data_IF_692905170346
#
_entry.id   IF_692905170346
#
_cell.length_a   1.000
_cell.length_b   1.000
_cell.length_c   1.000
_cell.angle_alpha   90.00
_cell.angle_beta   90.00
_cell.angle_gamma   90.00
#
_symmetry.space_group_name_H-M   'P 1'
#
loop_
_entity.id
_entity.type
_entity.pdbx_description
1 polymer ?
#
# COMPACT_ATOMS: atom_id res chain seq x y z
N UNK A 1 -37.38 23.19 -11.17
CA UNK A 1 -37.47 23.52 -10.18
C UNK A 1 -36.12 22.86 -9.61
N UNK A 2 -34.90 23.84 -9.26
CA UNK A 2 -33.61 23.39 -9.00
C UNK A 2 -33.81 23.48 -7.22
N UNK A 3 -34.13 22.08 -6.45
CA UNK A 3 -34.07 22.80 -5.09
C UNK A 3 -33.19 23.03 -4.49
N UNK A 4 -33.32 24.37 -3.70
CA UNK A 4 -32.20 24.75 -2.62
C UNK A 4 -31.60 24.07 -1.59
N UNK A 5 -30.89 22.95 -2.42
CA UNK A 5 -29.58 22.20 -0.98
C UNK A 5 -29.15 23.93 -0.57
N UNK A 6 -29.13 23.90 1.28
CA UNK A 6 -29.09 25.00 1.96
C UNK A 6 -27.42 24.46 2.28
N UNK A 7 -26.64 25.94 2.61
CA UNK A 7 -25.27 25.84 1.91
C UNK A 7 -24.49 24.43 3.51
N UNK A 8 -25.09 24.35 4.68
CA UNK A 8 -25.10 23.60 5.49
C UNK A 8 -25.56 22.25 4.92
N UNK A 9 -26.39 21.62 4.02
CA UNK A 9 -26.63 20.66 3.57
C UNK A 9 -25.16 19.95 2.34
N UNK A 10 -24.89 21.20 1.57
CA UNK A 10 -23.68 21.00 0.85
C UNK A 10 -22.46 20.89 1.59
N UNK A 11 -21.99 21.66 2.84
CA UNK A 11 -20.91 21.15 3.56
C UNK A 11 -21.02 19.96 4.48
N UNK A 12 -22.16 19.24 4.78
CA UNK A 12 -22.40 18.09 5.55
C UNK A 12 -22.69 16.86 4.31
N UNK A 13 -23.25 16.82 3.44
CA UNK A 13 -23.38 15.43 2.44
C UNK A 13 -21.90 15.21 1.65
N UNK A 14 -21.78 15.99 0.81
CA UNK A 14 -21.02 15.40 0.17
C UNK A 14 -19.64 14.78 0.85
N UNK A 15 -18.88 15.72 1.44
CA UNK A 15 -17.93 15.18 2.12
C UNK A 15 -17.45 14.16 2.52
N UNK A 16 -19.18 14.09 3.65
CA UNK A 16 -19.64 12.85 4.13
C UNK A 16 -19.71 11.32 3.48
N UNK A 17 -20.22 11.49 1.98
CA UNK A 17 -20.36 10.43 1.26
C UNK A 17 -18.76 9.79 1.15
N UNK A 18 -18.29 10.63 0.06
CA UNK A 18 -16.75 9.95 -0.20
C UNK A 18 -16.23 9.53 1.28
N UNK A 19 -15.84 10.21 2.14
CA UNK A 19 -14.85 9.65 3.73
C UNK A 19 -15.17 8.18 3.81
N UNK A 20 -17.62 8.59 3.79
CA UNK A 20 -17.62 6.91 4.63
C UNK A 20 -17.41 6.34 3.58
N UNK A 21 -17.35 6.28 1.89
CA UNK A 21 -17.66 5.35 1.18
C UNK A 21 -16.22 4.87 0.86
N UNK A 22 -14.85 5.53 1.19
CA UNK A 22 -13.58 5.39 0.76
C UNK A 22 -12.67 4.92 1.51
N UNK A 23 -13.13 5.61 3.11
CA UNK A 23 -12.05 5.34 4.35
C UNK A 23 -12.20 3.55 4.91
N UNK A 24 -13.52 3.77 5.38
CA UNK A 24 -13.97 2.26 5.97
C UNK A 24 -14.47 1.02 4.75
N UNK A 25 -14.56 -0.47 5.41
CA UNK A 25 -14.62 -1.27 4.74
C UNK A 25 -13.36 -2.06 3.75
N UNK A 26 -11.92 -1.77 3.99
CA UNK A 26 -10.82 -2.23 4.09
C UNK A 26 -10.28 -3.07 5.27
N UNK A 27 -9.35 -3.76 5.69
CA UNK A 27 -9.22 -4.67 6.96
C UNK A 27 -8.84 -3.45 8.04
N UNK A 28 -8.42 -2.24 7.73
CA UNK A 28 -7.81 -1.17 8.39
C UNK A 28 -6.23 -1.92 8.99
N UNK A 29 -5.36 -2.36 8.66
CA UNK A 29 -4.29 -2.65 8.91
C UNK A 29 -3.14 -1.52 8.98
N UNK A 30 -3.42 -0.24 8.28
CA UNK A 30 -2.29 0.67 8.32
C UNK A 30 -2.40 1.56 9.54
N UNK A 31 -4.21 1.46 9.77
CA UNK A 31 -4.52 2.34 10.84
C UNK A 31 -4.44 1.48 12.22
N UNK A 32 -5.01 0.32 12.15
CA UNK A 32 -4.92 -0.65 13.41
C UNK A 32 -2.79 -0.57 13.68
N UNK A 33 -2.19 -0.72 12.80
CA UNK A 33 -1.04 -0.76 13.10
C UNK A 33 -0.06 0.38 13.95
N UNK A 34 -1.12 1.58 13.56
CA UNK A 34 -0.35 2.43 14.65
C UNK A 34 -0.91 2.79 16.21
N UNK A 35 -1.69 1.96 16.91
CA UNK A 35 -1.53 2.12 18.20
C UNK A 35 -0.88 0.47 18.46
N UNK A 36 -1.18 -0.19 17.83
CA UNK A 36 -0.53 -1.50 17.67
C UNK A 36 0.77 -1.48 18.00
N UNK A 37 1.68 -0.19 17.53
CA UNK A 37 3.41 0.08 17.95
C UNK A 37 3.48 0.35 18.39
N UNK A 38 2.34 1.45 19.26
CA UNK A 38 2.86 2.09 20.24
C UNK A 38 2.55 1.29 21.68
N UNK A 39 1.76 0.05 21.28
CA UNK A 39 1.36 -1.15 22.73
C UNK A 39 2.93 -1.62 22.91
N UNK A 40 3.24 -2.15 21.56
CA UNK A 40 4.78 -3.02 21.65
C UNK A 40 5.36 -2.30 21.92
N UNK A 41 6.02 -0.44 21.75
CA UNK A 41 7.05 0.10 22.28
C UNK A 41 7.00 0.60 23.28
N UNK A 42 5.65 0.61 24.38
CA UNK A 42 5.30 1.00 25.53
C UNK A 42 5.53 -0.32 26.59
N UNK A 43 5.22 -1.25 26.18
CA UNK A 43 5.23 -2.57 26.81
C UNK A 43 4.28 -2.61 27.96
N UNK A 44 3.20 -1.56 27.88
CA UNK A 44 1.91 -1.23 28.86
C UNK A 44 0.70 -0.89 28.36
N UNK A 45 -0.61 -1.74 28.31
CA UNK A 45 -2.09 -0.97 28.05
C UNK A 45 -1.24 1.02 27.77
N UNK A 46 -2.16 1.47 26.82
CA UNK A 46 -2.09 2.42 26.60
C UNK A 46 -3.46 2.93 27.41
N UNK A 47 -3.43 4.22 28.09
CA UNK A 47 -4.26 5.56 28.88
C UNK A 47 -5.19 5.51 27.36
N UNK A 48 -6.51 6.19 27.99
CA UNK A 48 -7.44 6.61 27.02
C UNK A 48 -7.41 7.27 25.96
N UNK A 49 -6.39 8.87 26.46
CA UNK A 49 -5.70 9.57 25.47
C UNK A 49 -4.95 8.95 24.82
N UNK A 50 -4.17 8.10 24.69
CA UNK A 50 -3.04 8.26 24.05
C UNK A 50 -3.74 6.77 22.99
N UNK A 51 -4.90 5.61 23.19
CA UNK A 51 -5.07 5.19 22.62
C UNK A 51 -6.55 6.15 22.02
N UNK A 52 -6.97 7.12 22.38
CA UNK A 52 -7.47 7.77 21.41
C UNK A 52 -6.89 9.20 20.17
N UNK A 53 -5.67 9.70 20.72
CA UNK A 53 -4.82 9.66 19.88
C UNK A 53 -3.95 8.92 18.70
N UNK A 54 -3.82 7.98 19.18
CA UNK A 54 -3.12 6.74 18.13
C UNK A 54 -4.14 6.40 17.40
N UNK A 55 -5.21 6.13 17.69
CA UNK A 55 -6.42 6.23 16.37
C UNK A 55 -6.66 7.00 15.81
N UNK A 56 -6.34 8.37 16.41
CA UNK A 56 -7.05 9.53 15.37
C UNK A 56 -5.03 9.22 14.35
N UNK A 57 -4.15 9.38 14.96
CA UNK A 57 -3.65 9.25 13.66
C UNK A 57 -3.42 7.80 12.47
N UNK A 58 -3.68 7.02 13.53
CA UNK A 58 -4.10 5.54 12.26
C UNK A 58 -5.44 5.84 11.46
N UNK A 59 -6.42 6.55 11.89
CA UNK A 59 -7.66 7.15 11.05
C UNK A 59 -6.61 8.15 9.48
N UNK A 60 -5.84 8.30 10.13
CA UNK A 60 -5.40 9.59 9.43
C UNK A 60 -4.63 9.35 8.12
N UNK A 61 -3.70 8.12 8.41
CA UNK A 61 -2.98 7.12 7.44
C UNK A 61 -4.20 6.48 7.03
N UNK A 62 -5.42 6.37 7.25
CA UNK A 62 -6.17 5.25 6.51
C UNK A 62 -6.71 6.32 5.43
N UNK A 63 -7.36 7.46 5.44
CA UNK A 63 -7.41 8.47 4.70
C UNK A 63 -6.79 8.96 3.37
N UNK A 64 -5.06 8.78 4.32
CA UNK A 64 -4.12 8.66 3.38
C UNK A 64 -4.07 7.63 2.03
N UNK A 65 -4.44 6.35 2.81
CA UNK A 65 -4.61 5.68 1.81
C UNK A 65 -6.03 5.72 0.70
N UNK A 66 -6.73 6.21 1.19
CA UNK A 66 -7.98 6.06 0.90
C UNK A 66 -8.14 7.36 -0.27
N UNK A 67 -7.09 8.87 -0.23
CA UNK A 67 -6.89 9.15 -0.65
C UNK A 67 -5.92 8.58 -2.17
N UNK A 68 -4.81 7.70 -2.09
CA UNK A 68 -4.42 7.10 -3.39
C UNK A 68 -5.19 6.09 -4.12
N UNK A 69 -6.11 5.47 -3.39
CA UNK A 69 -6.66 3.62 -4.03
C UNK A 69 -7.73 5.18 -4.77
N UNK A 70 -8.62 5.89 -4.36
CA UNK A 70 -9.53 7.02 -5.29
C UNK A 70 -8.79 7.31 -5.93
N UNK A 71 -7.89 7.85 -6.37
CA UNK A 71 -6.96 8.49 -7.59
C UNK A 71 -6.24 7.25 -8.44
N UNK A 72 -5.76 6.40 -7.86
CA UNK A 72 -5.43 4.85 -8.59
C UNK A 72 -6.16 4.47 -8.84
N UNK A 73 -7.44 3.94 -8.71
CA UNK A 73 -8.63 3.37 -9.61
C UNK A 73 -8.94 4.61 -10.38
N UNK A 74 -8.94 5.61 -10.71
CA UNK A 74 -9.13 6.09 -11.61
C UNK A 74 -7.90 6.21 -12.57
N UNK A 75 -6.81 6.29 -12.42
CA UNK A 75 -5.60 5.79 -13.09
C UNK A 75 -5.25 4.12 -13.65
N UNK A 76 -5.85 3.62 -12.90
CA UNK A 76 -5.67 2.32 -13.91
C UNK A 76 -6.90 2.16 -14.49
N UNK A 77 -8.06 2.83 -14.69
CA UNK A 77 -9.43 2.06 -14.81
C UNK A 77 -10.01 1.67 -14.35
N UNK A 78 -9.87 1.02 -12.97
CA UNK A 78 -10.14 -0.15 -12.36
C UNK A 78 -11.83 -0.11 -12.19
N UNK A 79 -12.12 -1.33 -11.95
CA UNK A 79 -13.73 -1.66 -12.10
C UNK A 79 -14.34 -1.72 -10.84
N UNK A 80 -13.42 -2.59 -9.41
CA UNK A 80 -14.32 -2.69 -8.53
C UNK A 80 -13.04 -2.92 -7.49
N UNK A 81 -13.22 -1.97 -5.90
CA UNK A 81 -12.68 -1.76 -4.80
C UNK A 81 -13.83 -2.31 -3.53
N UNK A 82 -13.03 -3.06 -2.98
CA UNK A 82 -13.66 -3.75 -1.70
C UNK A 82 -14.78 -3.98 -1.84
N UNK A 83 -15.33 -5.24 -3.15
CA UNK A 83 -16.48 -5.92 -3.16
C UNK A 83 -17.42 -4.71 -3.69
N UNK A 84 -17.45 -3.35 -3.98
CA UNK A 84 -18.38 -2.40 -4.66
C UNK A 84 -17.97 -1.69 -5.76
N UNK A 85 -18.51 -1.22 -6.89
CA UNK A 85 -17.74 -0.20 -7.40
C UNK A 85 -16.54 0.89 -6.92
N UNK A 86 -15.82 1.33 -7.80
CA UNK A 86 -14.27 1.65 -7.57
C UNK A 86 -15.31 3.20 -7.56
N UNK A 87 -15.12 4.53 -7.07
CA UNK A 87 -15.52 5.68 -6.56
C UNK A 87 -16.18 6.25 -7.55
N UNK A 88 -15.31 6.70 -8.57
CA UNK A 88 -15.43 7.44 -9.86
C UNK A 88 -16.28 6.50 -10.90
N UNK A 89 -16.61 5.47 -10.97
CA UNK A 89 -17.61 4.58 -11.56
C UNK A 89 -19.30 4.44 -11.21
N UNK A 90 -19.06 5.00 -9.14
CA UNK A 90 -20.53 5.27 -8.40
C UNK A 90 -21.76 6.08 -9.66
N UNK A 91 -22.52 6.04 -9.58
CA UNK A 91 -23.72 6.70 -10.39
C UNK A 91 -23.82 8.28 -9.65
N UNK A 92 -23.44 9.27 -10.99
CA UNK A 92 -23.12 10.81 -9.91
C UNK A 92 -21.85 11.63 -10.18
N UNK A 93 -20.95 10.11 -9.94
CA UNK A 93 -19.47 10.59 -9.51
C UNK A 93 -18.84 11.06 -10.48
N UNK A 94 -18.49 10.03 -11.56
CA UNK A 94 -17.33 10.17 -12.37
C UNK A 94 -16.27 11.29 -11.92
N UNK A 95 -15.58 12.00 -12.85
CA UNK A 95 -14.08 12.67 -12.28
C UNK A 95 -14.39 13.70 -11.51
N UNK A 96 -16.10 13.93 -10.73
CA UNK A 96 -15.95 14.58 -9.39
C UNK A 96 -14.80 13.87 -8.58
N UNK A 97 -14.68 12.71 -8.68
CA UNK A 97 -13.63 11.71 -7.56
C UNK A 97 -12.43 12.14 -7.60
N UNK A 98 -11.75 12.97 -8.50
CA UNK A 98 -10.77 13.60 -8.75
C UNK A 98 -10.57 14.74 -7.28
N UNK A 99 -11.76 15.69 -7.55
CA UNK A 99 -11.75 16.41 -6.55
C UNK A 99 -12.03 15.86 -4.58
N UNK A 100 -12.94 15.20 -4.88
CA UNK A 100 -12.94 14.20 -3.29
C UNK A 100 -11.24 13.17 -3.27
N UNK A 101 -10.79 12.93 -3.88
CA UNK A 101 -9.30 12.45 -3.49
C UNK A 101 -8.19 13.68 -2.87
N UNK A 102 -8.71 14.90 -3.24
CA UNK A 102 -8.01 16.26 -2.71
C UNK A 102 -8.57 16.31 -1.57
N UNK A 103 -9.61 16.17 -1.06
CA UNK A 103 -10.35 16.42 -0.06
C UNK A 103 -9.96 15.14 0.90
N UNK A 104 -10.14 14.06 0.61
CA UNK A 104 -9.50 12.72 1.51
C UNK A 104 -7.96 13.44 2.04
N UNK A 105 -7.26 14.03 1.07
CA UNK A 105 -5.86 14.22 1.61
C UNK A 105 -6.00 15.44 2.54
N UNK A 106 -6.51 16.56 1.98
CA UNK A 106 -6.65 17.65 2.86
C UNK A 106 -7.40 17.59 4.26
N UNK A 107 -7.93 16.64 4.56
CA UNK A 107 -8.61 16.57 5.78
C UNK A 107 -7.83 16.23 6.76
N UNK A 108 -6.41 15.25 6.25
CA UNK A 108 -5.76 14.75 7.22
C UNK A 108 -5.22 15.64 7.71
N UNK A 109 -4.71 17.21 7.45
CA UNK A 109 -3.87 18.38 7.70
C UNK A 109 -5.11 19.30 8.84
N UNK A 110 -6.14 19.17 8.09
CA UNK A 110 -7.10 19.84 9.53
C UNK A 110 -7.01 19.01 10.34
N UNK A 111 -7.37 17.80 10.08
CA UNK A 111 -7.27 16.92 11.48
C UNK A 111 -6.06 17.11 12.60
N UNK A 112 -4.87 17.40 11.38
CA UNK A 112 -3.79 16.84 12.53
C UNK A 112 -3.70 18.59 13.49
N UNK A 113 -4.38 19.72 12.28
CA UNK A 113 -4.20 20.76 13.39
C UNK A 113 -5.00 20.91 14.66
N UNK A 114 -6.64 19.87 14.22
CA UNK A 114 -7.51 19.92 15.27
C UNK A 114 -6.87 19.39 16.51
N UNK A 115 -6.58 18.03 16.28
CA UNK A 115 -6.17 17.01 17.55
C UNK A 115 -4.63 17.51 17.60
N UNK A 116 -3.77 17.86 17.15
CA UNK A 116 -2.69 17.70 17.62
C UNK A 116 -1.22 19.17 17.85
N UNK A 117 -2.45 19.86 16.77
CA UNK A 117 -1.29 21.51 17.33
C UNK A 117 -0.42 21.73 18.47
N UNK A 118 -0.94 21.19 19.77
CA UNK A 118 -0.12 21.77 20.69
C UNK A 118 0.40 20.52 21.16
N UNK A 119 1.22 19.51 20.48
CA UNK A 119 1.77 18.14 20.55
C UNK A 119 3.24 18.56 20.15
N UNK A 120 3.90 18.15 20.80
CA UNK A 120 5.56 18.77 20.70
C UNK A 120 6.11 17.83 19.61
N UNK A 121 5.26 17.09 18.48
CA UNK A 121 5.55 16.28 17.13
C UNK A 121 4.58 16.50 16.10
N UNK A 122 3.60 17.64 16.83
CA UNK A 122 3.29 18.41 15.63
C UNK A 122 3.84 18.72 14.54
N UNK A 123 4.98 19.06 14.34
CA UNK A 123 5.59 19.77 12.76
C UNK A 123 6.23 18.16 12.19
N UNK A 124 6.36 17.42 12.96
CA UNK A 124 7.27 15.99 12.64
C UNK A 124 6.14 15.06 11.39
N UNK A 125 4.56 15.50 12.60
CA UNK A 125 3.70 14.58 12.12
C UNK A 125 3.46 15.16 10.40
N UNK A 126 3.50 16.46 10.07
CA UNK A 126 3.07 17.33 9.25
C UNK A 126 4.03 17.00 8.08
N UNK A 127 5.22 17.14 8.51
CA UNK A 127 6.46 16.78 7.60
C UNK A 127 6.54 15.33 7.34
N UNK A 128 6.66 14.34 7.90
CA UNK A 128 5.95 12.91 7.75
C UNK A 128 5.01 12.72 6.85
N UNK A 129 3.52 13.12 6.88
CA UNK A 129 2.55 13.31 6.27
C UNK A 129 2.98 13.71 4.94
N UNK A 130 3.76 14.81 4.43
CA UNK A 130 4.26 15.32 3.15
C UNK A 130 5.11 14.54 2.81
N UNK A 131 6.18 13.95 3.07
CA UNK A 131 7.05 13.44 2.39
C UNK A 131 6.45 11.83 2.40
N UNK A 132 6.05 11.21 2.87
CA UNK A 132 5.42 9.87 2.61
C UNK A 132 4.38 10.00 1.64
N UNK A 133 3.95 10.91 1.30
CA UNK A 133 3.02 11.24 0.13
C UNK A 133 3.43 11.71 -1.14
N UNK A 134 4.76 12.81 -0.90
CA UNK A 134 5.48 12.86 -2.43
C UNK A 134 6.12 11.53 -2.68
N UNK A 135 7.10 10.64 -1.96
CA UNK A 135 7.58 9.28 -1.69
C UNK A 135 6.79 8.45 -2.71
N UNK A 136 5.27 8.21 -2.33
CA UNK A 136 4.46 7.40 -2.67
C UNK A 136 3.86 8.07 -4.01
N UNK A 137 3.48 9.43 -4.77
CA UNK A 137 3.51 10.32 -5.82
C UNK A 137 4.77 9.28 -6.69
N UNK A 138 5.85 9.43 -6.61
CA UNK A 138 7.17 9.26 -7.01
C UNK A 138 6.94 7.82 -7.54
N UNK A 139 6.44 6.71 -6.82
CA UNK A 139 6.55 5.32 -7.14
C UNK A 139 5.21 5.27 -7.87
N UNK A 140 3.75 6.04 -7.92
CA UNK A 140 2.67 5.87 -8.76
C UNK A 140 3.57 6.11 -9.99
N UNK A 141 4.10 8.14 -10.24
CA UNK A 141 4.79 7.92 -11.32
C UNK A 141 5.44 6.94 -11.92
N UNK A 142 6.61 6.57 -11.58
CA UNK A 142 6.83 5.25 -12.07
C UNK A 142 6.60 3.86 -12.60
N UNK A 143 5.04 3.63 -11.75
CA UNK A 143 4.12 2.63 -12.07
C UNK A 143 3.65 3.35 -13.67
N UNK A 144 3.10 4.26 -13.41
CA UNK A 144 2.21 4.71 -15.23
C UNK A 144 3.32 4.85 -15.94
N UNK A 145 4.63 5.12 -15.72
CA UNK A 145 5.67 5.38 -16.80
C UNK A 145 6.59 4.08 -17.27
N UNK A 146 5.95 3.00 -16.51
CA UNK A 146 6.63 1.87 -16.56
C UNK A 146 6.15 0.83 -17.53
N UNK A 147 4.47 1.28 -17.25
CA UNK A 147 3.69 0.08 -17.84
C UNK A 147 2.43 0.89 -18.36
N UNK A 148 1.98 1.48 -19.09
CA UNK A 148 1.25 2.59 -19.64
C UNK A 148 0.46 1.25 -20.32
N UNK A 149 -1.01 1.60 -20.04
CA UNK A 149 -2.17 0.49 -20.58
C UNK A 149 -2.07 0.89 -22.34
N UNK A 150 -1.37 1.48 -23.18
CA UNK A 150 -1.68 1.78 -24.40
C UNK A 150 -0.76 1.42 -25.54
N UNK A 151 0.50 1.16 -24.56
CA UNK A 151 1.53 0.71 -24.74
C UNK A 151 2.77 -0.08 -24.46
N UNK A 152 2.37 -1.93 -24.61
CA UNK A 152 3.19 -3.07 -23.96
C UNK A 152 4.32 -2.81 -24.67
N UNK A 153 5.43 -2.61 -23.99
CA UNK A 153 6.73 -3.11 -23.95
C UNK A 153 7.92 -3.48 -22.41
N UNK A 154 7.94 -5.02 -23.14
CA UNK A 154 8.29 -5.87 -21.59
C UNK A 154 10.03 -5.73 -21.47
N UNK A 155 10.66 -4.57 -22.54
CA UNK A 155 12.10 -4.47 -22.02
C UNK A 155 11.90 -3.21 -21.36
N UNK A 156 11.13 -2.53 -21.13
CA UNK A 156 10.69 -1.61 -20.67
C UNK A 156 10.61 -1.98 -18.56
N UNK A 157 10.49 -3.52 -18.27
CA UNK A 157 10.41 -3.34 -17.11
C UNK A 157 11.93 -4.52 -16.57
N UNK A 158 12.31 -4.12 -15.23
CA UNK A 158 13.32 -4.95 -14.78
C UNK A 158 12.80 -4.68 -12.96
N UNK A 159 14.10 -5.44 -12.33
CA UNK A 159 13.57 -5.67 -10.63
C UNK A 159 13.69 -4.29 -10.52
N UNK A 160 14.76 -3.35 -10.98
CA UNK A 160 15.10 -2.36 -10.32
C UNK A 160 13.88 -0.66 -10.45
N UNK A 161 13.26 -0.86 -11.68
CA UNK A 161 12.20 -0.31 -11.31
C UNK A 161 11.10 -0.70 -10.87
N UNK A 162 10.52 -2.46 -10.93
CA UNK A 162 10.04 -3.01 -9.59
C UNK A 162 10.28 -2.50 -8.18
N UNK A 163 11.57 -3.01 -7.90
CA UNK A 163 11.69 -2.57 -6.53
C UNK A 163 11.35 -0.99 -6.27
N UNK A 164 11.71 0.15 -7.34
CA UNK A 164 11.26 1.18 -6.98
C UNK A 164 9.67 1.38 -6.70
N UNK A 165 9.19 0.75 -7.57
CA UNK A 165 8.13 1.47 -7.92
C UNK A 165 7.17 0.60 -6.37
N UNK A 166 7.54 -0.53 -5.92
CA UNK A 166 7.18 -1.14 -4.59
C UNK A 166 7.45 -0.15 -3.01
N UNK A 167 8.52 0.26 -3.02
CA UNK A 167 9.59 1.02 -1.92
C UNK A 167 8.85 2.04 -2.11
N UNK A 168 8.54 2.85 -3.01
CA UNK A 168 7.80 4.51 -2.70
C UNK A 168 6.44 4.33 -2.79
N UNK A 169 5.62 3.78 -3.69
CA UNK A 169 4.58 3.13 -3.97
C UNK A 169 3.59 2.22 -2.97
N UNK A 170 4.47 1.63 -2.32
CA UNK A 170 3.75 1.00 -1.12
C UNK A 170 4.37 0.83 0.07
N UNK A 171 5.57 0.71 0.44
CA UNK A 171 6.38 0.03 1.58
C UNK A 171 6.47 1.65 2.06
N UNK A 172 6.77 2.73 2.03
CA UNK A 172 6.46 4.04 2.82
C UNK A 172 5.07 4.24 3.57
N UNK A 173 4.51 4.21 2.46
CA UNK A 173 2.78 4.61 3.67
C UNK A 173 2.26 3.38 4.61
N UNK A 174 2.62 2.25 4.05
CA UNK A 174 1.56 1.39 4.56
C UNK A 174 2.45 0.65 5.61
N UNK A 175 4.34 0.50 5.61
CA UNK A 175 4.76 -0.12 6.79
C UNK A 175 5.29 0.94 7.63
N UNK A 176 6.55 1.70 7.26
CA UNK A 176 6.91 2.55 7.99
C UNK A 176 5.87 3.46 8.29
N UNK A 177 5.14 4.55 7.58
CA UNK A 177 4.30 5.48 7.94
C UNK A 177 3.72 5.17 9.45
N UNK A 178 3.03 4.15 9.93
CA UNK A 178 2.21 3.47 10.76
C UNK A 178 3.10 3.32 12.07
N UNK A 179 4.57 3.06 11.96
CA UNK A 179 5.29 3.16 12.84
C UNK A 179 5.98 4.20 13.60
N UNK A 180 6.35 4.94 12.31
CA UNK A 180 6.83 6.37 12.40
C UNK A 180 5.98 7.18 13.26
N UNK A 181 4.44 7.19 13.23
CA UNK A 181 3.83 7.81 13.67
C UNK A 181 3.83 8.05 15.19
N UNK A 182 4.19 6.34 15.36
CA UNK A 182 3.86 5.93 16.73
C UNK A 182 4.89 6.40 18.13
N UNK A 183 6.21 6.42 17.09
CA UNK A 183 7.79 6.28 17.61
C UNK A 183 7.61 8.34 17.88
N UNK A 184 6.94 9.15 17.05
CA UNK A 184 6.97 10.69 17.27
C UNK A 184 5.70 11.01 17.79
N UNK A 185 4.76 10.07 18.23
CA UNK A 185 3.85 10.11 19.59
C UNK A 185 4.21 10.31 20.52
N UNK A 186 5.50 9.19 20.68
CA UNK A 186 5.67 8.95 21.99
C UNK A 186 7.17 9.62 22.09
N UNK A 187 7.60 10.29 21.11
CA UNK A 187 8.87 11.14 21.57
C UNK A 187 9.90 9.76 21.51
N UNK A 188 10.08 9.15 20.94
CA UNK A 188 10.89 7.58 20.75
C UNK A 188 11.20 7.61 19.39
N UNK A 189 11.35 8.80 18.42
CA UNK A 189 11.78 9.15 16.99
C UNK A 189 13.12 9.81 17.25
N UNK A 190 14.02 9.00 17.61
CA UNK A 190 15.22 9.50 17.73
C UNK A 190 15.42 8.93 16.18
N UNK A 191 17.07 9.56 15.50
CA UNK A 191 17.29 9.16 14.47
C UNK A 191 17.68 8.00 14.38
N UNK A 192 17.92 6.98 14.70
CA UNK A 192 18.67 5.76 15.08
C UNK A 192 17.21 4.99 14.61
N UNK A 193 16.72 5.20 15.97
CA UNK A 193 15.22 4.66 16.04
C UNK A 193 13.97 4.64 14.48
N UNK A 194 14.53 5.48 13.89
CA UNK A 194 13.29 6.20 12.51
C UNK A 194 14.47 5.13 11.37
N UNK A 195 15.88 4.87 11.17
CA UNK A 195 16.43 4.43 10.96
C UNK A 195 16.23 2.73 11.05
N UNK A 196 16.29 2.32 12.38
CA UNK A 196 16.30 1.05 12.53
C UNK A 196 14.65 0.32 12.26
N UNK A 197 13.89 1.16 12.09
CA UNK A 197 12.25 1.18 11.71
C UNK A 197 12.59 0.92 10.27
N UNK A 198 13.14 2.47 9.28
CA UNK A 198 13.25 1.97 8.03
C UNK A 198 13.93 0.63 7.58
N UNK A 199 15.01 0.90 7.82
CA UNK A 199 15.97 -0.97 7.32
C UNK A 199 14.99 -1.67 7.56
N UNK A 200 14.12 -2.05 8.77
CA UNK A 200 13.63 -3.03 8.39
C UNK A 200 11.78 -3.46 7.66
N UNK A 201 11.18 -1.99 7.83
CA UNK A 201 10.13 -1.95 7.33
C UNK A 201 9.93 -1.67 5.91
N UNK A 202 11.02 -1.41 5.23
CA UNK A 202 11.20 -1.23 3.37
C UNK A 202 11.22 -2.83 3.21
N UNK A 203 12.44 -3.30 3.62
CA UNK A 203 12.53 -4.99 2.98
C UNK A 203 11.30 -5.65 3.30
N UNK A 204 10.30 -5.32 4.32
CA UNK A 204 8.96 -5.90 4.83
C UNK A 204 8.05 -5.37 4.01
N UNK A 205 7.96 -4.48 3.42
CA UNK A 205 7.13 -4.11 2.44
C UNK A 205 7.12 -4.38 1.16
N UNK A 206 8.55 -4.44 0.90
CA UNK A 206 8.98 -5.22 -0.50
C UNK A 206 8.51 -6.67 -0.56
N UNK A 207 8.51 -7.33 0.48
CA UNK A 207 8.09 -8.80 0.57
C UNK A 207 6.67 -8.53 0.22
N UNK A 208 6.18 -7.41 1.77
CA UNK A 208 4.73 -7.94 1.22
C UNK A 208 3.67 -7.49 -0.06
N UNK A 209 4.68 -6.74 -1.30
CA UNK A 209 4.30 -6.62 -2.35
C UNK A 209 4.27 -7.64 -3.11
N UNK A 210 5.61 -8.35 -3.34
CA UNK A 210 5.80 -9.34 -4.15
C UNK A 210 4.80 -10.68 -3.93
N UNK A 211 4.67 -10.52 -2.44
CA UNK A 211 3.63 -11.42 -2.22
C UNK A 211 1.86 -11.46 -2.83
N UNK A 212 1.64 -9.90 -2.73
CA UNK A 212 0.69 -9.46 -3.63
C UNK A 212 0.73 -9.53 -4.98
N UNK A 213 1.23 -9.54 -5.56
CA UNK A 213 1.46 -9.70 -6.99
C UNK A 213 1.56 -11.29 -7.62
N UNK A 214 2.52 -12.43 -6.56
CA UNK A 214 2.29 -13.39 -6.72
C UNK A 214 1.09 -14.50 -6.29
N UNK A 215 0.20 -13.54 -4.85
CA UNK A 215 -1.07 -14.02 -5.23
C UNK A 215 -2.35 -13.52 -5.91
N UNK A 216 -2.20 -12.22 -6.94
CA UNK A 216 -2.61 -11.65 -7.83
C UNK A 216 -2.95 -12.92 -9.10
N UNK A 217 -1.44 -13.71 -9.54
CA UNK A 217 -1.44 -14.62 -10.00
C UNK A 217 -1.69 -16.13 -9.99
N UNK A 218 -1.61 -16.62 -8.97
CA UNK A 218 -1.71 -17.46 -8.46
C UNK A 218 -2.58 -18.22 -7.06
N UNK A 219 -3.02 -16.75 -6.88
CA UNK A 219 -4.17 -17.17 -5.13
C UNK A 219 -5.09 -17.17 -5.81
N UNK A 220 -6.49 -18.13 -5.23
CA UNK A 220 -8.14 -18.13 -5.25
C UNK A 220 -8.91 -16.76 -5.11
N UNK A 221 -9.27 -16.26 -5.95
CA UNK A 221 -10.12 -15.02 -6.11
C UNK A 221 -10.75 -14.95 -4.32
N UNK A 222 -11.26 -16.05 -3.55
CA UNK A 222 -11.70 -16.69 -2.47
C UNK A 222 -10.66 -16.02 -1.40
N UNK A 223 -9.58 -16.18 -1.38
CA UNK A 223 -8.20 -16.13 -0.73
C UNK A 223 -7.92 -14.37 -0.55
N UNK A 224 -7.50 -13.46 -2.20
CA UNK A 224 -7.71 -12.49 -2.30
C UNK A 224 -8.51 -11.74 -2.17
N UNK A 225 -9.68 -11.71 -2.45
CA UNK A 225 -10.93 -10.82 -2.19
C UNK A 225 -11.14 -9.71 -3.30
N UNK A 226 -10.30 -10.28 -4.36
CA UNK A 226 -10.62 -9.49 -5.76
C UNK A 226 -10.10 -10.69 -6.83
N UNK A 227 -10.43 -10.29 -8.33
CA UNK A 227 -10.07 -10.80 -9.25
C UNK A 227 -8.60 -10.28 -9.15
N UNK A 228 -7.47 -11.49 -9.72
CA UNK A 228 -6.11 -10.80 -10.01
C UNK A 228 -6.24 -10.41 -11.75
N UNK A 229 -5.37 -9.06 -11.99
CA UNK A 229 -5.66 -8.14 -13.11
C UNK A 229 -3.88 -7.67 -13.80
N UNK A 230 -3.41 -8.39 -12.79
CA UNK A 230 -1.90 -7.73 -12.97
C UNK A 230 -1.07 -8.16 -14.73
N UNK A 231 -1.51 -9.11 -15.15
CA UNK A 231 -1.36 -9.62 -16.57
C UNK A 231 -1.61 -8.53 -17.68
N UNK A 232 -3.25 -8.49 -17.32
CA UNK A 232 -3.99 -8.05 -18.11
C UNK A 232 -4.22 -6.36 -18.29
N UNK A 233 -3.45 -5.85 -17.17
CA UNK A 233 -3.25 -4.27 -16.80
C UNK A 233 -2.15 -3.76 -17.06
N UNK A 234 -0.75 -4.79 -17.96
CA UNK A 234 0.47 -4.90 -17.86
C UNK A 234 1.46 -4.40 -16.91
N UNK A 235 0.68 -4.64 -15.75
CA UNK A 235 1.75 -4.16 -14.57
C UNK A 235 3.06 -4.92 -14.72
N UNK A 236 3.96 -3.72 -13.72
CA UNK A 236 5.54 -4.85 -13.61
C UNK A 236 5.91 -5.44 -12.93
N UNK A 237 5.13 -6.48 -12.03
CA UNK A 237 4.61 -7.26 -11.23
C UNK A 237 6.44 -8.14 -11.24
N UNK A 238 6.23 -8.68 -9.45
CA UNK A 238 7.09 -8.93 -9.51
C UNK A 238 7.62 -10.23 -10.23
N UNK A 239 6.06 -11.15 -10.65
CA UNK A 239 6.05 -12.42 -10.99
C UNK A 239 6.82 -12.34 -12.60
N UNK A 240 6.48 -11.41 -13.34
CA UNK A 240 7.16 -10.75 -14.81
C UNK A 240 8.25 -10.73 -14.65
N UNK A 241 8.47 -9.53 -13.71
CA UNK A 241 10.04 -9.37 -14.02
C UNK A 241 10.98 -10.75 -13.88
N UNK A 242 10.91 -11.24 -12.77
CA UNK A 242 11.55 -12.83 -12.45
C UNK A 242 11.82 -13.98 -14.06
N UNK A 243 9.86 -13.78 -14.16
CA UNK A 243 10.17 -14.27 -15.56
C UNK A 243 10.41 -13.77 -16.53
N UNK A 244 10.83 -13.14 -16.89
CA UNK A 244 11.77 -12.44 -17.62
C UNK A 244 13.17 -12.59 -17.36
N UNK A 245 13.95 -12.89 -16.46
CA UNK A 245 14.45 -13.17 -16.37
C UNK A 245 15.36 -14.63 -16.11
N UNK A 246 14.38 -15.62 -16.31
CA UNK A 246 14.40 -17.17 -17.09
C UNK A 246 13.99 -17.53 -18.18
N UNK A 247 13.23 -17.14 -18.61
CA UNK A 247 12.33 -17.55 -19.61
C UNK A 247 13.74 -17.83 -20.76
N UNK A 248 13.13 -18.86 -21.74
CA UNK A 248 13.78 -18.80 -23.00
C UNK A 248 13.47 -17.68 -24.17
N UNK A 249 13.97 -17.80 -25.27
CA UNK A 249 13.60 -16.74 -26.65
C UNK A 249 12.40 -17.00 -26.86
N UNK A 250 11.95 -18.80 -26.94
CA UNK A 250 10.41 -19.16 -27.32
C UNK A 250 9.56 -18.69 -26.49
N UNK A 251 9.66 -19.09 -25.15
CA UNK A 251 9.36 -18.66 -23.84
C UNK A 251 8.95 -16.87 -24.06
N UNK A 252 9.87 -16.21 -23.89
CA UNK A 252 10.21 -14.95 -24.26
C UNK A 252 8.75 -14.14 -25.26
N UNK A 253 8.95 -14.79 -26.55
CA UNK A 253 7.98 -14.65 -27.37
C UNK A 253 6.88 -14.60 -26.84
N UNK A 254 6.44 -15.45 -26.23
CA UNK A 254 5.10 -15.94 -26.06
C UNK A 254 4.35 -14.67 -25.21
N UNK A 255 5.38 -14.49 -23.86
CA UNK A 255 5.09 -13.73 -22.75
C UNK A 255 5.25 -12.07 -23.65
N UNK A 256 5.87 -11.53 -24.78
CA UNK A 256 6.01 -10.35 -25.70
C UNK A 256 4.25 -10.14 -26.58
N UNK A 257 3.86 -11.34 -26.68
CA UNK A 257 3.06 -11.31 -27.58
C UNK A 257 1.40 -11.50 -26.74
N UNK A 258 1.46 -11.78 -24.96
CA UNK A 258 0.70 -11.76 -24.69
C UNK A 258 0.23 -11.53 -23.69
N UNK A 259 1.13 -10.61 -22.93
CA UNK A 259 1.24 -10.23 -21.68
C UNK A 259 0.54 -8.53 -21.85
N UNK A 260 -0.25 -8.31 -20.64
CA UNK A 260 -0.68 -6.49 -21.14
C UNK A 260 -2.06 -6.51 -22.52
N UNK A 261 -2.60 -7.93 -22.51
CA UNK A 261 -3.99 -7.87 -23.10
C UNK A 261 -4.78 -7.99 -22.27
N UNK A 262 -6.16 -7.28 -22.70
CA UNK A 262 -7.36 -7.50 -22.01
C UNK A 262 -8.32 -8.52 -22.56
N UNK A 263 -7.40 -10.33 -22.68
CA UNK A 263 -7.85 -10.92 -23.52
C UNK A 263 -7.85 -12.24 -22.18
N UNK A 264 -8.64 -13.55 -22.28
CA UNK A 264 -8.57 -14.36 -20.90
C UNK A 264 -7.49 -15.27 -21.43
N UNK A 265 -7.94 -15.64 -22.95
CA UNK A 265 -6.80 -16.71 -23.79
C UNK A 265 -5.52 -16.58 -24.19
N UNK A 266 -5.11 -15.11 -24.34
CA UNK A 266 -3.74 -14.66 -23.61
C UNK A 266 -2.90 -14.90 -22.60
N UNK A 267 -3.55 -14.10 -21.33
CA UNK A 267 -3.50 -14.53 -19.62
C UNK A 267 -3.23 -15.99 -19.77
N UNK A 268 -4.07 -16.68 -20.12
CA UNK A 268 -4.14 -18.15 -19.89
C UNK A 268 -2.24 -18.88 -20.28
N UNK A 269 -2.36 -18.37 -21.43
CA UNK A 269 -0.92 -18.50 -22.25
C UNK A 269 0.45 -17.87 -21.51
N UNK A 270 0.22 -16.44 -20.84
CA UNK A 270 1.04 -16.33 -19.48
C UNK A 270 1.54 -17.36 -19.05
N UNK A 271 0.11 -17.70 -17.94
CA UNK A 271 0.26 -18.69 -17.10
C UNK A 271 0.58 -19.99 -17.19
N UNK A 272 1.10 -20.46 -18.44
CA UNK A 272 1.75 -21.29 -18.94
C UNK A 272 3.00 -21.20 -18.65
N UNK A 273 3.61 -20.32 -19.57
CA UNK A 273 5.10 -20.15 -19.74
C UNK A 273 5.35 -19.91 -17.76
N UNK A 274 4.38 -18.68 -16.89
CA UNK A 274 4.94 -19.31 -15.45
C UNK A 274 4.90 -20.52 -14.84
N UNK A 275 3.93 -21.18 -15.11
CA UNK A 275 3.72 -22.84 -14.95
C UNK A 275 4.89 -23.28 -15.12
N UNK A 276 5.28 -23.67 -16.69
CA UNK A 276 7.03 -24.02 -16.94
C UNK A 276 8.06 -23.39 -16.33
N UNK A 277 8.00 -22.62 -15.97
CA UNK A 277 9.02 -21.72 -15.39
C UNK A 277 9.10 -21.84 -13.75
N UNK A 278 8.24 -22.67 -13.42
CA UNK A 278 8.14 -23.51 -11.92
C UNK A 278 8.54 -21.87 -11.04
N UNK A 279 7.31 -20.60 -11.59
CA UNK A 279 7.41 -19.47 -10.45
C UNK A 279 6.94 -19.61 -9.31
N UNK A 280 6.16 -20.68 -8.70
CA UNK A 280 6.04 -20.87 -7.40
C UNK A 280 6.74 -21.47 -6.90
N UNK A 281 8.13 -22.44 -7.35
CA UNK A 281 9.12 -22.54 -6.20
C UNK A 281 9.65 -21.37 -6.45
N UNK A 282 10.36 -20.56 -7.55
CA UNK A 282 11.04 -19.29 -7.21
C UNK A 282 10.17 -18.21 -6.19
N UNK A 283 9.21 -18.18 -6.17
CA UNK A 283 8.59 -17.23 -5.08
C UNK A 283 8.93 -18.22 -3.41
N UNK A 284 8.53 -18.93 -3.22
CA UNK A 284 8.70 -19.51 -1.84
C UNK A 284 10.70 -19.65 -1.39
N UNK A 285 11.29 -19.65 -2.50
CA UNK A 285 12.97 -19.90 -2.41
C UNK A 285 13.21 -18.41 -1.88
N UNK A 286 12.77 -17.49 -2.74
CA UNK A 286 12.29 -15.80 -2.46
C UNK A 286 11.86 -15.50 -1.01
N UNK A 287 10.68 -16.45 -0.75
CA UNK A 287 10.15 -15.78 0.51
C UNK A 287 10.79 -16.29 1.66
N UNK A 288 11.57 -17.82 1.43
CA UNK A 288 12.12 -17.91 2.62
C UNK A 288 13.32 -17.06 3.02
N UNK A 289 13.93 -16.75 1.94
CA UNK A 289 15.33 -15.88 1.85
C UNK A 289 14.99 -14.34 2.52
N UNK A 290 13.89 -13.78 2.37
CA UNK A 290 13.33 -12.76 2.82
C UNK A 290 13.00 -12.81 4.20
N UNK A 291 12.21 -13.73 4.39
CA UNK A 291 11.82 -13.96 5.85
C UNK A 291 12.85 -14.21 7.04
N UNK A 292 14.11 -14.95 6.23
CA UNK A 292 15.33 -15.20 6.99
C UNK A 292 16.17 -13.77 7.27
N UNK A 293 15.98 -12.70 5.97
CA UNK A 293 17.01 -11.57 6.35
C UNK A 293 16.13 -10.96 7.23
N UNK A 294 14.64 -10.86 7.19
CA UNK A 294 14.01 -9.66 7.74
C UNK A 294 14.29 -10.09 9.35
N UNK A 295 14.23 -11.45 9.74
CA UNK A 295 14.86 -11.53 10.85
C UNK A 295 15.82 -11.65 11.91
N UNK A 296 16.74 -11.46 10.83
CA UNK A 296 18.11 -11.12 10.56
C UNK A 296 18.16 -9.63 11.67
N UNK A 297 17.56 -8.70 10.43
CA UNK A 297 17.79 -7.49 10.89
C UNK A 297 16.60 -7.44 11.97
N UNK A 298 15.32 -7.92 12.43
CA UNK A 298 14.94 -8.08 13.81
C UNK A 298 15.87 -8.14 15.05
N UNK A 299 16.48 -9.39 14.64
CA UNK A 299 16.91 -10.03 16.20
C UNK A 299 18.08 -9.03 16.44
N UNK A 300 19.18 -8.53 15.16
CA UNK A 300 20.08 -7.19 15.26
C UNK A 300 19.60 -6.06 15.97
N UNK A 301 18.29 -5.84 16.09
CA UNK A 301 17.48 -4.52 16.38
C UNK A 301 18.12 -4.02 18.00
N UNK A 302 18.87 -3.07 18.04
CA UNK A 302 19.02 -2.09 19.35
C UNK A 302 18.05 -1.61 19.69
N UNK A 303 17.11 -2.05 20.86
CA UNK A 303 16.57 -1.64 21.86
C UNK A 303 16.58 -0.72 23.07
N UNK A 304 17.99 0.01 23.01
CA UNK A 304 18.61 0.74 23.87
C UNK A 304 17.90 2.09 23.91
N UNK A 305 17.38 2.78 22.72
CA UNK A 305 16.78 4.10 22.53
C UNK A 305 15.05 3.71 22.54
N UNK A 306 14.45 2.95 23.22
CA UNK A 306 12.82 2.65 23.14
C UNK A 306 11.90 2.05 22.30
N UNK A 307 12.76 1.30 21.06
CA UNK A 307 12.42 1.14 20.02
C UNK A 307 12.37 -0.53 20.49
N UNK A 308 11.15 -1.24 20.23
CA UNK A 308 11.45 -2.89 20.89
C UNK A 308 10.70 -3.61 19.34
N UNK A 309 11.85 -4.39 19.30
CA UNK A 309 11.42 -5.50 18.54
C UNK A 309 10.03 -6.42 18.18
N UNK A 310 9.26 -6.01 19.09
CA UNK A 310 7.79 -6.89 19.07
C UNK A 310 7.07 -6.14 17.98
N UNK A 311 7.24 -4.96 17.62
CA UNK A 311 6.99 -3.55 16.77
C UNK A 311 6.58 -4.69 15.65
N UNK A 312 8.19 -4.94 15.32
CA UNK A 312 8.29 -5.64 13.85
C UNK A 312 7.95 -7.01 13.86
N UNK A 313 8.42 -7.98 15.01
CA UNK A 313 7.60 -9.49 15.15
C UNK A 313 5.94 -9.41 14.79
N UNK A 314 5.46 -8.45 14.96
CA UNK A 314 4.00 -8.48 14.98
C UNK A 314 3.64 -8.09 13.78
N UNK A 315 3.97 -7.53 12.58
CA UNK A 315 4.43 -7.34 11.29
C UNK A 315 4.36 -8.17 10.50
N UNK A 316 5.63 -8.96 10.60
CA UNK A 316 5.92 -10.50 9.95
C UNK A 316 5.10 -11.19 10.02
N UNK A 317 4.37 -11.62 11.54
CA UNK A 317 3.58 -12.48 11.66
C UNK A 317 1.68 -12.37 11.02
N UNK A 318 1.88 -11.26 10.92
CA UNK A 318 0.74 -10.63 9.80
C UNK A 318 0.86 -11.04 8.73
N UNK A 319 1.95 -11.49 7.58
CA UNK A 319 2.34 -11.22 6.42
C UNK A 319 2.92 -12.22 6.01
N UNK A 320 3.90 -12.97 6.99
CA UNK A 320 4.20 -14.42 6.87
C UNK A 320 3.50 -15.62 6.56
N UNK A 321 3.48 -15.87 5.17
CA UNK A 321 2.31 -17.13 4.89
C UNK A 321 1.12 -16.95 5.15
N UNK A 322 0.77 -15.56 5.05
CA UNK A 322 -0.61 -15.07 5.02
C UNK A 322 -1.83 -15.39 3.44
N UNK A 323 -2.67 -16.22 3.73
CA UNK A 323 -3.76 -16.76 3.10
C UNK A 323 -4.96 -15.51 2.81
N UNK A 324 -4.66 -14.41 3.35
CA UNK A 324 -5.36 -13.22 3.14
C UNK A 324 -4.99 -11.85 3.53
#
# INVERSE_FOLDING_TARGET
MAAKTSRADFEAVFPSLSLNANTPGGKLNRGLSVPDSALHLLNQPLTDKQFKDLCTLGWLTELLQAFFLVSDDMMDTSITRRGEPCWYRREGVGMIAINDSFMLESSIYVLLKKHFRSHPAYVDFIELFHEITHQTELGQLCDLLTAPEDHVDLNNFSMNKFTFIVIYKTAYYSFYLPVALALHYLQLATPKNLKQAHDILIPLGEYFQAQDDFLDVFGKPEQIGKIGTDIQDNKCSWVINQALLRCSPEQRKVLDESYGRKDKALEAKVKVVFNELDMIKVYRDFEEDQVTKIRGLIAALDESEGLKKGVFESFLAKIYKRDK
#
